data_IF_740856826516
#
_entry.id   IF_740856826516
#
_cell.length_a   1.000
_cell.length_b   1.000
_cell.length_c   1.000
_cell.angle_alpha   90.00
_cell.angle_beta   90.00
_cell.angle_gamma   90.00
#
_symmetry.space_group_name_H-M   'P 1'
#
loop_
_entity.id
_entity.type
_entity.pdbx_description
1 polymer ?
#
# COMPACT_ATOMS: atom_id res chain seq x y z
N UNK A 1 -0.14 6.13 11.89
CA UNK A 1 -0.42 6.80 13.60
C UNK A 1 -1.34 8.04 13.40
N UNK A 2 -1.29 8.86 12.82
CA UNK A 2 -2.52 9.73 13.25
C UNK A 2 -3.50 9.64 12.78
N UNK A 3 -3.82 8.59 11.70
CA UNK A 3 -5.12 8.66 10.90
C UNK A 3 -6.15 7.56 12.17
N UNK A 4 -5.40 7.26 12.99
CA UNK A 4 -6.48 6.22 13.68
C UNK A 4 -6.74 4.79 13.33
N UNK A 5 -6.89 4.66 12.67
CA UNK A 5 -7.58 3.79 11.45
C UNK A 5 -6.61 2.41 11.64
N UNK A 6 -7.28 0.59 11.66
CA UNK A 6 -6.55 0.09 11.65
C UNK A 6 -5.73 -0.03 10.13
N UNK A 7 -4.39 -0.76 9.99
CA UNK A 7 -3.78 -0.76 9.05
C UNK A 7 -2.89 -2.44 8.53
N UNK A 8 -2.56 -2.95 7.27
CA UNK A 8 -1.69 -3.87 7.01
C UNK A 8 -0.47 -3.13 6.07
N UNK A 9 0.33 -3.05 6.57
CA UNK A 9 1.56 -2.56 5.62
C UNK A 9 2.61 -3.48 5.40
N UNK A 10 2.82 -3.81 4.04
CA UNK A 10 3.61 -4.69 3.35
C UNK A 10 4.56 -3.59 3.92
N UNK A 11 6.27 -3.73 4.02
CA UNK A 11 6.80 -2.47 4.69
C UNK A 11 8.43 -3.26 4.04
N UNK A 12 9.01 -2.28 2.71
CA UNK A 12 10.18 -2.41 2.10
C UNK A 12 11.49 -2.02 2.92
N UNK A 13 12.20 -2.82 3.70
CA UNK A 13 13.35 -1.68 4.23
C UNK A 13 14.29 -1.60 3.13
N UNK A 14 14.58 -2.23 2.16
CA UNK A 14 15.19 -0.97 1.27
C UNK A 14 14.54 -0.92 -0.17
N UNK A 15 14.93 0.40 -0.83
CA UNK A 15 14.05 0.92 -1.58
C UNK A 15 14.43 0.33 -3.60
N UNK A 16 15.52 -0.31 -3.26
CA UNK A 16 16.11 -0.74 -4.25
C UNK A 16 17.31 -1.89 -4.13
N UNK A 17 17.15 -2.72 -5.14
CA UNK A 17 18.55 -3.89 -5.38
C UNK A 17 19.75 -3.56 -4.64
N UNK A 18 20.06 -2.24 -4.96
CA UNK A 18 21.30 -1.28 -4.87
C UNK A 18 21.45 -0.31 -3.90
N UNK A 19 20.49 -0.44 -2.98
CA UNK A 19 20.39 0.30 -1.63
C UNK A 19 20.63 -0.14 -0.88
N UNK A 20 21.81 0.55 -0.33
CA UNK A 20 22.70 0.02 0.60
C UNK A 20 22.21 0.55 2.14
N UNK A 21 21.45 1.35 2.25
CA UNK A 21 21.14 1.82 3.80
C UNK A 21 19.34 1.63 3.66
N UNK A 22 19.40 0.75 4.92
CA UNK A 22 17.75 0.11 4.90
C UNK A 22 16.90 1.34 5.52
N UNK A 23 16.07 1.30 5.12
CA UNK A 23 15.13 2.42 5.18
C UNK A 23 14.10 1.41 6.72
N UNK A 24 14.29 2.41 7.25
CA UNK A 24 13.40 2.07 9.59
C UNK A 24 12.32 2.96 9.44
N UNK A 25 11.68 2.23 10.72
CA UNK A 25 10.40 3.00 11.13
C UNK A 25 10.93 3.89 11.82
N UNK A 26 9.95 4.60 12.59
CA UNK A 26 10.41 5.56 13.63
C UNK A 26 10.21 4.71 14.86
N UNK A 27 11.60 5.43 15.98
CA UNK A 27 11.56 4.23 17.01
C UNK A 27 10.17 3.92 17.68
N UNK A 28 9.92 2.92 18.28
CA UNK A 28 8.39 3.04 18.77
C UNK A 28 7.64 2.52 17.97
N UNK A 29 7.28 3.06 17.04
CA UNK A 29 6.15 2.75 15.74
C UNK A 29 5.05 1.70 15.99
N UNK A 30 5.87 0.36 15.36
CA UNK A 30 5.21 -0.85 15.95
C UNK A 30 4.42 -1.10 17.26
N UNK A 31 4.94 -0.30 18.42
CA UNK A 31 4.62 -0.57 20.01
C UNK A 31 3.45 0.33 19.61
N UNK A 32 3.78 1.76 19.40
CA UNK A 32 2.58 2.54 19.30
C UNK A 32 1.03 2.31 18.56
N UNK A 33 1.29 1.55 17.52
CA UNK A 33 0.24 0.59 16.40
C UNK A 33 -0.14 -0.87 16.69
N UNK A 34 0.33 -1.56 17.74
CA UNK A 34 0.33 -2.87 17.88
C UNK A 34 -1.33 -3.64 18.02
N UNK A 35 -2.07 -2.71 18.41
CA UNK A 35 -3.77 -2.60 19.02
C UNK A 35 -4.56 -2.98 17.48
N UNK A 36 -3.78 -2.07 16.37
CA UNK A 36 -4.86 -1.84 15.19
C UNK A 36 -3.61 -2.16 13.92
N UNK A 37 -2.79 -2.18 13.94
CA UNK A 37 -0.97 -1.83 12.89
C UNK A 37 -0.46 -3.89 12.70
N UNK A 38 -0.37 -3.83 11.55
CA UNK A 38 0.74 -4.82 11.46
C UNK A 38 1.38 -4.36 10.39
N UNK A 39 2.82 -4.45 10.64
CA UNK A 39 4.30 -4.21 10.03
C UNK A 39 4.37 -5.58 9.34
N UNK A 40 4.27 -5.91 8.22
CA UNK A 40 4.66 -7.12 7.21
C UNK A 40 5.95 -6.43 6.44
N UNK A 41 7.14 -7.52 6.77
CA UNK A 41 8.64 -7.13 5.66
C UNK A 41 8.79 -8.30 4.77
N UNK A 42 7.54 -9.38 4.56
CA UNK A 42 8.04 -10.24 3.79
C UNK A 42 7.13 -9.81 2.79
N UNK A 43 6.92 -11.13 1.93
CA UNK A 43 6.16 -11.13 0.29
C UNK A 43 4.77 -11.29 1.33
N UNK A 44 3.66 -10.66 0.39
CA UNK A 44 2.35 -11.41 0.42
C UNK A 44 1.56 -11.50 -0.96
N UNK A 45 0.75 -12.47 -0.67
CA UNK A 45 0.07 -12.87 -1.89
C UNK A 45 -1.03 -12.05 -2.30
N UNK A 46 -0.60 -10.46 -2.78
CA UNK A 46 -1.92 -9.74 -2.90
C UNK A 46 -2.82 -9.97 -3.42
N UNK A 47 -3.70 -10.45 -4.36
CA UNK A 47 -4.40 -11.13 -4.56
C UNK A 47 -5.41 -11.39 -3.30
N UNK A 48 -4.62 -12.99 -2.87
CA UNK A 48 -5.66 -12.74 -1.04
C UNK A 48 -5.45 -11.62 -0.76
N UNK A 49 -4.70 -10.94 -0.32
CA UNK A 49 -5.03 -9.65 0.70
C UNK A 49 -5.93 -8.77 0.08
N UNK A 50 -6.13 -8.97 -1.29
CA UNK A 50 -7.03 -7.73 -1.65
C UNK A 50 -8.53 -8.35 -1.84
N UNK A 51 -8.58 -9.10 -2.25
CA UNK A 51 -9.81 -10.19 -1.84
C UNK A 51 -10.39 -10.34 -0.37
N UNK A 52 -9.64 -10.10 0.68
CA UNK A 52 -10.38 -10.28 2.42
C UNK A 52 -10.90 -8.84 2.09
N UNK A 53 -12.56 -9.28 3.25
CA UNK A 53 -13.35 -8.13 3.59
C UNK A 53 -12.95 -7.24 4.65
N UNK A 54 -12.14 -7.50 5.38
CA UNK A 54 -11.30 -6.67 6.43
C UNK A 54 -10.38 -5.44 5.41
N UNK A 55 -10.31 -5.97 4.23
CA UNK A 55 -9.32 -4.78 3.63
C UNK A 55 -10.62 -3.21 3.48
N UNK A 56 -10.56 -2.40 3.67
CA UNK A 56 -11.52 -1.16 3.37
C UNK A 56 -10.89 -0.57 2.06
N UNK A 57 -9.38 -0.62 2.55
CA UNK A 57 -8.55 0.89 1.74
C UNK A 57 -7.69 0.38 1.07
N UNK A 58 -6.70 0.24 -0.16
CA UNK A 58 -5.80 0.12 -0.87
C UNK A 58 -4.81 1.52 -0.83
N UNK A 59 -3.87 1.50 0.11
CA UNK A 59 -2.65 2.34 -0.35
C UNK A 59 -1.28 2.38 -0.82
N UNK A 60 -1.75 2.65 -2.45
CA UNK A 60 -0.65 2.16 -3.58
C UNK A 60 -0.08 2.97 -4.28
N UNK A 61 1.12 2.58 -4.84
CA UNK A 61 1.32 3.20 -6.19
C UNK A 61 0.49 2.50 -7.31
N UNK A 62 0.20 2.99 -8.01
CA UNK A 62 -0.80 3.57 -9.17
C UNK A 62 0.11 2.64 -10.36
N UNK A 63 0.70 1.57 -10.35
CA UNK A 63 0.73 0.41 -11.19
C UNK A 63 -0.46 -0.25 -11.81
N UNK A 64 -0.72 -0.35 -13.02
CA UNK A 64 -1.72 -1.04 -13.51
C UNK A 64 -2.04 -2.15 -12.69
N UNK A 65 -1.32 -3.44 -12.69
CA UNK A 65 -1.39 -4.64 -12.11
C UNK A 65 -2.05 -3.93 -10.68
N UNK A 66 -1.26 -3.57 -9.88
CA UNK A 66 -1.97 -3.24 -8.79
C UNK A 66 -3.73 -2.54 -8.45
N UNK A 67 -3.89 -1.80 -9.88
CA UNK A 67 -5.12 -0.78 -10.48
C UNK A 67 -6.20 -2.23 -10.76
N UNK A 68 -6.05 -3.14 -11.02
CA UNK A 68 -6.61 -3.66 -12.05
C UNK A 68 -7.15 -4.72 -10.67
N UNK A 69 -6.08 -5.42 -10.25
CA UNK A 69 -6.38 -6.33 -9.00
C UNK A 69 -7.43 -5.54 -7.74
N UNK A 70 -6.95 -4.48 -7.84
CA UNK A 70 -7.68 -3.58 -6.71
C UNK A 70 -9.67 -3.40 -7.21
N UNK A 71 -9.86 -2.98 -8.26
CA UNK A 71 -11.00 -2.77 -8.94
C UNK A 71 -11.66 -4.33 -9.34
N UNK A 72 -11.00 -5.59 -9.71
CA UNK A 72 -11.15 -6.61 -8.91
C UNK A 72 -12.16 -6.94 -8.07
N UNK A 73 -11.89 -6.53 -6.88
CA UNK A 73 -12.12 -6.65 -5.62
C UNK A 73 -12.83 -5.41 -5.32
N UNK A 74 -13.47 -4.69 -6.12
CA UNK A 74 -14.08 -3.42 -5.61
C UNK A 74 -13.26 -2.86 -4.65
N UNK A 75 -11.88 -2.70 -4.28
CA UNK A 75 -11.40 -2.06 -3.21
C UNK A 75 -11.27 -0.43 -3.75
N UNK A 76 -11.42 0.49 -2.83
CA UNK A 76 -11.07 1.90 -2.82
C UNK A 76 -9.42 2.40 -2.75
N UNK A 77 -9.18 2.97 -3.73
CA UNK A 77 -7.58 3.68 -3.54
C UNK A 77 -7.29 4.61 -3.51
N UNK A 78 -6.31 4.82 -2.28
CA UNK A 78 -5.19 6.24 -2.12
C UNK A 78 -4.63 6.20 -2.97
N UNK A 79 -3.87 6.87 -4.19
CA UNK A 79 -2.92 6.44 -5.35
C UNK A 79 -1.84 7.16 -4.93
N UNK A 80 -0.57 6.65 -4.11
CA UNK A 80 0.54 7.80 -4.10
C UNK A 80 1.62 7.77 -5.24
N UNK A 81 2.01 8.70 -5.93
CA UNK A 81 2.51 8.51 -7.14
C UNK A 81 3.98 8.50 -6.55
N UNK A 82 4.77 8.18 -7.61
CA UNK A 82 6.24 8.44 -7.52
C UNK A 82 7.09 8.31 -8.55
N UNK A 83 7.15 7.40 -9.46
CA UNK A 83 7.83 7.11 -10.72
C UNK A 83 6.93 6.54 -11.83
N UNK A 84 7.58 7.03 -13.51
CA UNK A 84 7.33 6.30 -14.33
C UNK A 84 5.47 6.93 -15.04
N UNK A 85 5.46 6.04 -15.26
CA UNK A 85 3.76 6.38 -15.16
C UNK A 85 2.43 6.29 -14.63
N UNK A 86 3.30 6.37 -13.48
CA UNK A 86 2.07 6.41 -12.18
C UNK A 86 1.08 7.69 -12.16
N UNK A 87 1.52 8.87 -12.64
CA UNK A 87 1.05 9.83 -12.50
C UNK A 87 -0.13 9.80 -13.44
N UNK A 88 -0.07 9.14 -14.87
CA UNK A 88 -0.52 9.18 -15.47
C UNK A 88 -2.06 8.25 -15.32
N UNK A 89 -1.66 7.18 -14.59
CA UNK A 89 -2.81 6.05 -14.07
C UNK A 89 -3.40 6.75 -12.67
N UNK A 90 -2.27 6.96 -11.90
CA UNK A 90 -3.57 8.17 -10.95
C UNK A 90 -4.43 9.07 -11.97
N UNK A 91 -4.05 10.19 -12.75
CA UNK A 91 -5.31 10.93 -13.84
C UNK A 91 -6.48 10.16 -14.25
N UNK A 92 -5.86 9.22 -14.56
CA UNK A 92 -7.12 7.92 -15.62
C UNK A 92 -8.25 7.53 -14.70
N UNK A 93 -7.50 7.15 -13.02
CA UNK A 93 -8.35 6.18 -12.37
C UNK A 93 -9.50 7.43 -11.45
N UNK A 94 -8.50 8.65 -10.90
CA UNK A 94 -9.30 10.16 -10.67
C UNK A 94 -10.21 10.50 -11.73
N UNK A 95 -10.28 10.25 -12.99
CA UNK A 95 -11.17 10.96 -14.05
C UNK A 95 -12.21 9.97 -14.13
N UNK A 96 -12.01 8.56 -14.33
CA UNK A 96 -13.38 8.07 -14.35
C UNK A 96 -13.71 7.14 -13.10
N UNK A 97 -13.58 7.67 -11.64
CA UNK A 97 -14.21 7.87 -10.73
C UNK A 97 -14.42 6.36 -9.93
N UNK A 98 -13.08 5.51 -10.27
CA UNK A 98 -13.40 4.07 -10.14
C UNK A 98 -12.39 4.16 -8.56
#
# INVERSE_FOLDING_TARGET
>A
ELSGLPFFWVFKTRRGLFDTEPVELPEGFEERTKDRGMVWRGWVEQLRTLSHDSIGLVLTHPGWGTIIEAVRFAKPMAMLVFLYDQGLNARVIEEKKI
#
